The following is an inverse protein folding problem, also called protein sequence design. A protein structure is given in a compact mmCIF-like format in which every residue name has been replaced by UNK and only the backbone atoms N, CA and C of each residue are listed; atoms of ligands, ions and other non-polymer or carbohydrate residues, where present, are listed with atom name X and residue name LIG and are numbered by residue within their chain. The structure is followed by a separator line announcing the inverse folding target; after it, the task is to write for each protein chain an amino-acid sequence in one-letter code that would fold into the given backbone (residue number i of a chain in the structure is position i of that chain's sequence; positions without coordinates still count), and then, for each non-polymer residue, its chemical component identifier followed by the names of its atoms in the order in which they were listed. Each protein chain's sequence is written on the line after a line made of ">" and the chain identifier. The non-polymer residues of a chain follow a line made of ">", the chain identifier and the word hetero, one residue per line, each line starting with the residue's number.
data_IF_187962890899
#
_entry.id   IF_187962890899
#
_cell.length_a   1.000
_cell.length_b   1.000
_cell.length_c   1.000
_cell.angle_alpha   90.00
_cell.angle_beta   90.00
_cell.angle_gamma   90.00
#
_symmetry.space_group_name_H-M   'P 1'
#
loop_
_entity.id
_entity.type
_entity.pdbx_description
1 polymer ?
#
# COMPACT_ATOMS: atom_id res chain seq x y z
N UNK A 1 -52.17 5.21 -15.90
CA UNK A 1 -50.98 4.44 -15.09
C UNK A 1 -49.93 5.11 -15.37
N UNK A 2 -49.20 5.81 -14.45
CA UNK A 2 -48.14 6.41 -14.42
C UNK A 2 -47.01 5.42 -13.27
N UNK A 3 -46.25 4.98 -14.01
CA UNK A 3 -45.11 4.32 -13.63
C UNK A 3 -44.16 5.25 -12.67
N UNK A 4 -43.87 5.75 -11.57
CA UNK A 4 -42.95 6.34 -10.89
C UNK A 4 -41.60 5.39 -11.15
N UNK A 5 -40.90 6.35 -11.24
CA UNK A 5 -39.49 5.94 -11.51
C UNK A 5 -38.64 6.23 -9.61
N UNK A 6 -38.57 5.38 -9.51
CA UNK A 6 -37.81 5.25 -7.78
C UNK A 6 -36.57 5.21 -8.26
N UNK A 7 -35.52 6.21 -9.26
CA UNK A 7 -34.30 6.74 -8.66
C UNK A 7 -34.31 7.59 -7.60
N UNK A 8 -34.35 7.39 -6.32
CA UNK A 8 -33.81 8.49 -5.62
C UNK A 8 -32.78 7.29 -4.80
N UNK A 9 -31.68 7.79 -5.42
CA UNK A 9 -29.83 7.41 -5.40
C UNK A 9 -30.22 7.64 -3.77
N UNK A 10 -30.17 6.73 -3.34
CA UNK A 10 -29.71 7.05 -1.49
C UNK A 10 -28.29 6.98 -1.40
N UNK A 11 -28.05 8.62 -1.22
CA UNK A 11 -26.80 9.03 -1.34
C UNK A 11 -26.39 8.51 0.82
N UNK A 12 -25.37 8.06 0.50
CA UNK A 12 -24.58 8.16 1.79
C UNK A 12 -24.53 9.14 2.49
N UNK A 13 -24.20 9.94 3.33
CA UNK A 13 -24.09 10.81 3.75
C UNK A 13 -23.13 11.08 4.21
N UNK A 14 -22.34 12.82 3.60
CA UNK A 14 -21.17 12.66 3.73
C UNK A 14 -20.40 12.45 4.92
N UNK A 15 -21.12 12.64 6.09
CA UNK A 15 -20.18 12.41 7.38
C UNK A 15 -20.09 10.33 7.74
N UNK A 16 -21.26 9.79 7.25
CA UNK A 16 -21.04 8.35 7.01
C UNK A 16 -20.32 7.92 6.12
N UNK A 17 -20.09 8.95 4.91
CA UNK A 17 -18.47 8.13 3.97
C UNK A 17 -17.19 8.41 4.67
N UNK A 18 -17.11 9.90 5.45
CA UNK A 18 -15.70 10.03 5.78
C UNK A 18 -15.75 8.93 7.31
N UNK A 19 -16.43 9.31 8.26
CA UNK A 19 -16.39 8.21 9.29
C UNK A 19 -16.16 6.21 8.80
N UNK A 20 -16.96 6.06 8.04
CA UNK A 20 -16.40 4.49 7.44
C UNK A 20 -15.48 4.56 6.73
N UNK A 21 -14.78 5.44 6.01
CA UNK A 21 -13.42 6.27 5.61
C UNK A 21 -12.48 5.68 6.70
N UNK A 22 -12.08 6.31 7.22
CA UNK A 22 -11.81 6.92 8.38
C UNK A 22 -11.60 4.88 9.69
N UNK A 23 -13.09 4.27 9.35
CA UNK A 23 -12.65 3.40 10.36
C UNK A 23 -11.66 2.17 9.02
N UNK A 24 -12.20 2.22 8.36
CA UNK A 24 -11.66 1.03 7.15
C UNK A 24 -10.14 1.44 6.69
N UNK A 25 -9.63 2.94 7.10
CA UNK A 25 -7.90 2.92 6.72
C UNK A 25 -7.04 2.36 7.43
N UNK A 26 -7.15 1.58 8.53
CA UNK A 26 -6.25 0.69 9.60
C UNK A 26 -6.44 -0.42 8.98
N UNK A 27 -7.26 -0.80 8.89
CA UNK A 27 -7.97 -2.33 8.25
C UNK A 27 -7.13 -2.30 6.48
N UNK A 28 -7.03 -1.31 6.12
CA UNK A 28 -6.62 -1.87 4.27
C UNK A 28 -5.08 -1.86 4.39
N UNK A 29 -4.13 -1.67 5.49
CA UNK A 29 -2.95 -1.99 5.40
C UNK A 29 -3.03 -3.67 5.21
N UNK A 30 -3.97 -4.52 6.24
CA UNK A 30 -3.53 -6.12 6.49
C UNK A 30 -4.73 -6.88 5.38
N UNK A 31 -5.58 -5.56 5.04
CA UNK A 31 -6.86 -6.92 4.19
C UNK A 31 -6.61 -6.32 2.60
N UNK A 32 -5.79 -7.12 1.73
CA UNK A 32 -5.51 -6.85 0.29
C UNK A 32 -6.51 -7.20 -0.68
N UNK A 33 -7.49 -8.55 -0.11
CA UNK A 33 -8.74 -9.07 -0.93
C UNK A 33 -9.59 -7.58 -1.20
N UNK A 34 -10.02 -6.58 -1.83
CA UNK A 34 -10.92 -5.97 -2.21
C UNK A 34 -12.18 -6.12 -1.86
N UNK A 35 -12.80 -7.91 -2.17
CA UNK A 35 -14.07 -8.38 -1.31
C UNK A 35 -13.96 -8.55 0.12
N UNK A 36 -13.29 -8.92 0.88
CA UNK A 36 -12.93 -9.48 1.86
C UNK A 36 -13.09 -7.52 2.85
N UNK A 37 -12.48 -6.71 1.87
CA UNK A 37 -12.77 -5.38 3.17
C UNK A 37 -13.95 -4.98 2.98
N UNK A 38 -14.76 -5.23 1.46
CA UNK A 38 -16.40 -4.81 1.53
C UNK A 38 -17.16 -5.60 2.41
N UNK A 39 -17.18 -6.76 2.75
CA UNK A 39 -17.84 -7.55 3.78
C UNK A 39 -17.50 -7.05 5.21
N UNK A 40 -15.87 -6.36 5.40
CA UNK A 40 -15.88 -5.78 6.61
C UNK A 40 -16.81 -4.69 6.92
N UNK A 41 -16.74 -3.66 5.90
CA UNK A 41 -17.22 -2.48 5.66
C UNK A 41 -18.83 -2.88 6.02
N UNK A 42 -19.27 -3.79 5.11
CA UNK A 42 -21.16 -4.20 5.01
C UNK A 42 -21.81 -4.53 6.68
N UNK A 43 -20.22 -4.89 7.35
CA UNK A 43 -20.80 -5.46 8.64
C UNK A 43 -20.83 -4.68 9.46
N UNK A 44 -19.47 -3.55 9.59
CA UNK A 44 -19.78 -2.37 9.82
C UNK A 44 -20.63 -1.60 10.32
N UNK A 45 -21.07 -1.42 8.68
CA UNK A 45 -22.11 -0.71 8.31
C UNK A 45 -23.53 -1.22 9.29
N UNK A 46 -23.76 -2.59 9.03
CA UNK A 46 -24.79 -3.29 9.83
C UNK A 46 -24.92 -3.18 11.32
N UNK A 47 -24.04 -2.80 12.12
CA UNK A 47 -23.54 -2.86 13.30
C UNK A 47 -23.74 -1.44 13.47
N UNK A 48 -23.50 -0.53 12.73
CA UNK A 48 -24.07 1.05 13.13
C UNK A 48 -25.28 1.43 12.59
N UNK A 49 -26.12 0.58 12.46
CA UNK A 49 -27.40 0.50 11.87
C UNK A 49 -27.23 1.61 10.56
N UNK A 50 -26.44 1.61 9.88
CA UNK A 50 -26.06 2.56 8.72
C UNK A 50 -26.99 1.81 7.85
N UNK A 51 -27.18 3.03 7.11
CA UNK A 51 -28.30 2.32 5.64
C UNK A 51 -27.25 1.65 4.74
N UNK A 52 -26.86 0.49 3.85
CA UNK A 52 -26.38 -0.13 3.02
C UNK A 52 -26.38 0.83 1.78
N UNK A 53 -25.06 1.09 1.45
CA UNK A 53 -25.24 1.97 -0.07
C UNK A 53 -25.07 1.12 -0.93
N UNK A 54 -25.31 2.00 -2.42
CA UNK A 54 -24.53 1.04 -3.87
C UNK A 54 -23.60 0.62 -3.63
N UNK A 55 -23.20 -0.25 -3.82
CA UNK A 55 -22.30 -1.51 -4.25
C UNK A 55 -21.03 -0.27 -4.63
N UNK A 56 -21.32 0.69 -5.77
CA UNK A 56 -20.38 1.41 -5.90
C UNK A 56 -19.88 2.24 -4.91
N UNK A 57 -20.89 2.57 -3.87
CA UNK A 57 -20.22 3.79 -3.21
C UNK A 57 -19.33 2.97 -1.92
N UNK A 58 -19.34 1.29 -2.09
CA UNK A 58 -18.85 0.10 -0.99
C UNK A 58 -17.19 0.24 -1.49
N UNK A 59 -17.29 0.27 -2.84
CA UNK A 59 -16.20 0.24 -3.75
C UNK A 59 -15.46 1.27 -3.58
N UNK A 60 -16.00 2.48 -3.65
CA UNK A 60 -15.25 4.02 -3.61
C UNK A 60 -14.53 4.36 -2.07
N UNK A 61 -15.15 3.75 -1.35
CA UNK A 61 -14.94 3.78 0.47
C UNK A 61 -13.55 2.63 0.36
N UNK A 62 -13.53 1.56 -0.36
CA UNK A 62 -12.19 0.84 -0.41
C UNK A 62 -11.46 1.24 -1.19
N UNK A 63 -11.61 2.05 -2.66
CA UNK A 63 -10.54 2.57 -2.72
C UNK A 63 -9.75 3.56 -1.91
N UNK A 64 -11.08 4.80 -1.67
CA UNK A 64 -10.47 5.73 -0.60
C UNK A 64 -9.71 5.61 0.72
N UNK A 65 -9.86 4.21 1.55
CA UNK A 65 -9.26 3.79 2.08
C UNK A 65 -8.03 3.22 2.10
N UNK A 66 -7.63 2.23 1.05
CA UNK A 66 -6.35 2.29 0.36
C UNK A 66 -6.09 3.11 0.21
N UNK A 67 -6.37 4.24 -0.74
CA UNK A 67 -5.54 5.34 -1.57
C UNK A 67 -4.70 6.23 0.31
N UNK A 68 -6.18 6.54 1.51
CA UNK A 68 -5.29 7.03 2.04
C UNK A 68 -4.06 6.09 2.94
N UNK A 69 -4.29 4.93 3.74
CA UNK A 69 -3.53 4.00 3.63
C UNK A 69 -2.32 4.33 2.99
N UNK A 70 -2.03 3.73 1.96
CA UNK A 70 -0.74 4.09 0.73
C UNK A 70 -0.41 5.25 1.11
N UNK A 71 -0.49 6.25 1.09
CA UNK A 71 -0.69 7.88 1.09
C UNK A 71 0.59 7.60 2.84
N UNK A 72 -0.20 7.42 3.86
CA UNK A 72 0.32 6.91 5.34
C UNK A 72 1.29 6.66 4.93
N UNK A 73 1.46 4.72 4.71
CA UNK A 73 2.54 4.18 4.56
C UNK A 73 4.18 4.91 3.60
N UNK A 74 3.48 5.93 2.49
CA UNK A 74 4.89 6.37 1.80
C UNK A 74 5.29 7.74 2.98
N UNK A 75 4.40 8.40 3.35
CA UNK A 75 4.85 9.71 4.21
C UNK A 75 5.47 9.31 4.97
N UNK A 76 4.91 8.28 6.05
CA UNK A 76 5.96 7.56 7.51
C UNK A 76 7.50 7.37 6.87
N UNK A 77 7.24 6.15 5.40
CA UNK A 77 8.70 5.74 5.30
C UNK A 77 9.89 6.93 4.67
N UNK A 78 9.00 7.90 3.80
CA UNK A 78 9.50 8.36 2.64
C UNK A 78 9.27 9.81 3.27
N UNK A 79 8.83 10.40 3.98
CA UNK A 79 8.07 12.11 3.71
C UNK A 79 9.18 12.78 3.97
N UNK A 80 10.42 12.49 5.41
CA UNK A 80 11.41 12.87 5.90
C UNK A 80 12.37 12.49 5.39
N UNK A 81 12.69 11.56 4.14
CA UNK A 81 13.60 11.56 3.02
C UNK A 81 14.06 12.30 2.51
N UNK A 82 15.41 13.10 2.58
CA UNK A 82 16.22 13.84 2.13
C UNK A 82 16.31 13.80 0.62
N UNK A 83 15.93 14.62 -0.62
CA UNK A 83 15.92 14.45 -1.68
C UNK A 83 16.65 13.42 -2.48
N UNK A 84 18.31 13.80 -2.01
CA UNK A 84 19.10 13.31 -2.74
C UNK A 84 19.25 11.65 -2.46
N UNK A 85 18.82 10.95 -0.99
CA UNK A 85 17.79 9.57 -0.93
C UNK A 85 17.15 9.20 -1.46
N UNK A 86 15.70 10.01 -1.83
CA UNK A 86 15.18 9.37 -2.64
C UNK A 86 15.42 9.55 -4.08
N UNK A 87 15.94 10.14 -4.75
CA UNK A 87 16.88 10.00 -6.26
C UNK A 87 17.63 8.49 -6.03
N UNK A 88 18.02 8.38 -4.82
CA UNK A 88 19.12 7.12 -4.85
C UNK A 88 18.31 5.80 -4.79
N UNK A 89 17.14 6.00 -3.86
CA UNK A 89 16.31 4.99 -4.17
C UNK A 89 15.46 4.60 -5.42
N UNK A 90 15.20 6.15 -6.18
CA UNK A 90 14.46 6.03 -7.68
C UNK A 90 15.26 5.16 -8.42
N UNK A 91 16.72 5.74 -8.39
CA UNK A 91 17.69 4.87 -9.57
C UNK A 91 18.08 3.27 -9.14
N UNK A 92 17.37 3.00 -8.06
CA UNK A 92 17.64 1.47 -8.40
C UNK A 92 16.56 0.84 -8.86
N UNK A 93 15.50 1.51 -9.48
CA UNK A 93 14.41 0.63 -10.51
C UNK A 93 14.59 0.60 -11.65
N UNK A 94 16.09 1.42 -12.05
CA UNK A 94 16.64 1.81 -12.62
C UNK A 94 17.40 0.26 -13.32
N UNK A 95 17.85 -0.37 -14.65
CA UNK A 95 18.20 -0.90 -15.17
C UNK A 95 19.74 -1.33 -14.84
N UNK A 96 20.40 -2.06 -14.51
CA UNK A 96 21.55 -2.68 -14.04
C UNK A 96 22.23 -2.67 -14.96
N UNK A 97 23.01 -1.66 -15.72
CA UNK A 97 24.06 -1.85 -16.95
C UNK A 97 23.18 -2.99 -18.49
N UNK A 98 23.71 -3.61 -19.05
CA UNK A 98 23.44 -4.78 -19.87
C UNK A 98 22.18 -5.65 -19.37
N UNK A 99 22.10 -5.99 -17.84
CA UNK A 99 21.18 -7.23 -17.40
C UNK A 99 19.79 -6.15 -17.42
N UNK A 100 18.66 -7.21 -17.50
CA UNK A 100 17.06 -7.34 -17.47
C UNK A 100 16.57 -6.77 -16.51
N UNK A 101 17.63 -7.04 -15.15
CA UNK A 101 17.18 -6.80 -14.21
C UNK A 101 17.35 -5.16 -13.58
N UNK A 102 16.29 -4.76 -12.57
CA UNK A 102 16.81 -3.40 -11.85
C UNK A 102 17.68 -3.90 -11.07
N UNK A 103 18.23 -2.70 -10.20
CA UNK A 103 18.94 -2.98 -9.14
C UNK A 103 18.07 -3.62 -7.51
N UNK A 104 17.30 -2.96 -7.82
CA UNK A 104 16.40 -3.53 -6.71
C UNK A 104 15.74 -5.52 -7.11
N UNK A 105 15.74 -5.23 -8.19
CA UNK A 105 14.96 -6.78 -8.59
C UNK A 105 16.20 -7.48 -8.28
N UNK A 106 17.95 -7.26 -8.93
CA UNK A 106 18.80 -8.08 -8.20
C UNK A 106 19.11 -8.11 -6.88
N UNK A 107 18.55 -7.44 -5.77
CA UNK A 107 18.90 -7.26 -4.67
C UNK A 107 17.82 -8.21 -4.00
N UNK A 108 16.66 -8.19 -4.67
CA UNK A 108 15.73 -9.20 -3.68
C UNK A 108 15.96 -10.56 -4.16
N UNK A 109 17.03 -11.07 -5.17
CA UNK A 109 17.26 -12.07 -5.71
C UNK A 109 18.60 -12.63 -5.41
N UNK A 110 19.20 -12.90 -4.44
CA UNK A 110 20.35 -13.09 -3.77
C UNK A 110 20.59 -15.07 -4.31
N UNK A 111 22.06 -15.43 -4.74
CA UNK A 111 21.95 -16.77 -4.43
C UNK A 111 22.08 -17.52 -3.37
N UNK A 112 21.38 -18.42 -3.54
CA UNK A 112 20.84 -19.24 -2.02
C UNK A 112 22.09 -20.73 -2.15
N UNK A 113 22.92 -20.64 -3.03
CA UNK A 113 24.00 -21.90 -3.28
C UNK A 113 25.28 -21.36 -1.82
N UNK A 114 26.03 -22.07 -1.02
CA UNK A 114 27.16 -21.33 -0.44
C UNK A 114 28.57 -21.84 -1.12
N UNK A 115 28.21 -22.00 -2.35
CA UNK A 115 29.72 -21.64 -3.36
C UNK A 115 30.39 -20.25 -2.92
N UNK A 116 31.79 -20.56 -3.16
CA UNK A 116 32.62 -19.16 -3.18
C UNK A 116 32.20 -17.93 -3.65
N UNK A 117 32.16 -18.34 -5.28
CA UNK A 117 31.44 -17.16 -6.17
C UNK A 117 30.37 -16.75 -5.11
N UNK A 118 29.39 -17.58 -5.19
CA UNK A 118 27.91 -16.26 -4.36
C UNK A 118 28.27 -15.67 -2.83
N UNK A 119 30.04 -16.10 -2.14
CA UNK A 119 30.21 -15.04 -1.27
C UNK A 119 30.20 -13.86 -1.69
N UNK A 120 31.18 -13.96 -2.96
CA UNK A 120 31.43 -12.49 -3.61
C UNK A 120 30.31 -11.91 -4.09
N UNK A 121 29.39 -12.57 -4.23
CA UNK A 121 28.15 -11.43 -4.94
C UNK A 121 27.10 -11.23 -3.91
N UNK A 122 27.56 -11.70 -2.71
CA UNK A 122 26.76 -11.40 -1.39
C UNK A 122 27.56 -9.89 -0.90
N UNK A 123 28.45 -9.97 -0.78
CA UNK A 123 29.12 -9.16 -0.62
C UNK A 123 29.38 -7.75 -1.22
N UNK A 124 28.64 -7.93 -2.73
CA UNK A 124 28.49 -6.86 -3.18
C UNK A 124 26.91 -6.42 -3.18
N UNK A 125 26.43 -7.37 -2.96
CA UNK A 125 24.60 -7.48 -2.23
C UNK A 125 24.80 -5.75 -1.01
N UNK A 126 25.70 -6.47 -0.10
CA UNK A 126 25.98 -6.13 1.40
C UNK A 126 26.47 -4.46 0.85
N UNK A 127 27.50 -4.69 0.27
CA UNK A 127 28.16 -3.16 -0.24
C UNK A 127 27.42 -2.05 -0.42
N UNK A 128 26.32 -2.29 -1.80
CA UNK A 128 25.52 -2.15 -2.67
C UNK A 128 24.33 -1.56 -0.95
N UNK A 129 24.02 -2.09 0.07
CA UNK A 129 22.65 -1.94 0.44
C UNK A 129 23.42 -0.87 1.72
N UNK A 130 24.17 -0.81 1.74
CA UNK A 130 25.28 0.09 2.74
C UNK A 130 25.86 1.29 2.46
N UNK A 131 25.65 1.26 1.15
CA UNK A 131 26.09 2.62 0.12
C UNK A 131 24.64 3.51 0.16
N UNK A 132 23.39 2.52 0.40
CA UNK A 132 22.22 3.63 0.38
C UNK A 132 22.13 4.11 1.46
N UNK A 133 22.73 4.28 2.57
CA UNK A 133 22.95 4.89 3.85
C UNK A 133 21.59 5.15 4.56
N UNK A 134 20.93 4.13 4.52
CA UNK A 134 19.25 4.34 5.16
C UNK A 134 19.59 3.58 6.42
N UNK A 135 18.87 4.52 7.60
CA UNK A 135 18.55 3.90 8.74
C UNK A 135 17.56 2.98 8.90
N UNK A 136 18.52 1.65 9.62
CA UNK A 136 17.34 0.48 10.02
C UNK A 136 16.18 0.82 10.33
N UNK A 137 16.29 1.92 11.52
CA UNK A 137 15.30 2.12 12.43
C UNK A 137 14.10 2.30 11.75
N UNK A 138 14.00 2.81 10.49
CA UNK A 138 12.65 3.04 9.62
C UNK A 138 11.91 1.83 9.28
N UNK A 139 12.65 0.67 8.83
CA UNK A 139 11.73 -0.88 8.78
C UNK A 139 10.82 -0.92 10.00
N UNK A 140 10.54 -0.27 11.37
CA UNK A 140 10.30 -0.70 12.38
C UNK A 140 9.47 0.52 12.57
N UNK A 141 8.96 1.42 11.53
CA UNK A 141 7.50 2.17 11.60
C UNK A 141 6.66 1.81 10.65
N UNK A 142 7.11 0.81 9.62
CA UNK A 142 5.51 0.46 9.49
C UNK A 142 5.16 -0.98 10.54
N UNK A 143 3.54 -0.46 10.42
CA UNK A 143 2.72 -1.37 11.76
C UNK A 143 3.05 -2.85 10.94
N UNK A 144 3.07 -4.16 11.45
CA UNK A 144 2.64 -5.28 11.39
C UNK A 144 1.70 -6.17 10.23
#
# INVERSE_FOLDING_TARGET
>A
GAVHPITEEIRVDRSAFHDMTGFAMPIAHHVTQPSRMAAILIDEMRRRSILLPSVTVIEALVRRARQQADHLVHDVLAGDLPPETRCRLDKMLERRGDRSASSLSWLRNPPLSPAARNILRLLERLEYVRSLNLDSARATVIPP
#
